data_IF_475756316662
#
_entry.id   IF_475756316662
#
_cell.length_a   1.000
_cell.length_b   1.000
_cell.length_c   1.000
_cell.angle_alpha   90.00
_cell.angle_beta   90.00
_cell.angle_gamma   90.00
#
_symmetry.space_group_name_H-M   'P 1'
#
loop_
_entity.id
_entity.type
_entity.pdbx_description
1 polymer ?
#
# COMPACT_ATOMS: atom_id res chain seq x y z
N UNK A 1 10.59 -61.38 28.14
CA UNK A 1 11.14 -60.36 28.40
C UNK A 1 11.40 -59.65 27.00
N UNK A 2 10.32 -58.75 26.57
CA UNK A 2 10.62 -57.88 25.29
C UNK A 2 11.36 -56.23 26.08
N UNK A 3 12.70 -56.44 26.20
CA UNK A 3 13.22 -55.09 26.31
C UNK A 3 12.26 -54.29 25.36
N UNK A 4 11.73 -52.83 25.74
CA UNK A 4 11.32 -51.77 24.60
C UNK A 4 12.27 -50.87 24.53
N UNK A 5 13.24 -50.84 23.70
CA UNK A 5 14.75 -50.17 23.42
C UNK A 5 13.45 -48.44 23.23
N UNK A 6 13.28 -47.58 23.87
CA UNK A 6 13.07 -45.88 24.30
C UNK A 6 14.36 -45.28 23.12
N UNK A 7 13.86 -45.20 21.79
CA UNK A 7 14.71 -44.90 21.11
C UNK A 7 14.49 -43.26 21.12
N UNK A 8 15.16 -42.28 21.74
CA UNK A 8 15.20 -40.81 22.15
C UNK A 8 15.85 -40.11 20.77
N UNK A 9 15.18 -39.23 19.88
CA UNK A 9 15.17 -39.02 18.92
C UNK A 9 15.74 -37.58 19.38
N UNK A 10 16.97 -37.18 19.17
CA UNK A 10 17.59 -35.79 19.20
C UNK A 10 16.82 -34.81 18.45
N UNK A 11 17.09 -33.68 18.70
CA UNK A 11 16.74 -32.78 17.49
C UNK A 11 18.03 -32.63 16.70
N UNK A 12 18.99 -32.76 16.84
CA UNK A 12 20.20 -32.70 16.06
C UNK A 12 19.76 -34.08 14.83
N UNK A 13 18.37 -34.96 15.41
CA UNK A 13 18.77 -36.30 14.04
C UNK A 13 17.20 -35.98 13.63
N UNK A 14 16.95 -34.97 13.27
CA UNK A 14 16.13 -34.41 12.28
C UNK A 14 16.86 -34.01 11.41
N UNK A 15 16.02 -34.41 10.13
CA UNK A 15 16.25 -33.60 8.77
C UNK A 15 16.08 -32.54 8.68
N UNK A 16 16.73 -31.74 8.08
CA UNK A 16 17.25 -30.76 7.85
C UNK A 16 15.67 -29.71 7.28
N UNK A 17 14.96 -30.40 6.41
CA UNK A 17 13.53 -29.93 5.89
C UNK A 17 12.71 -29.85 7.44
N UNK A 18 12.77 -30.79 8.24
CA UNK A 18 12.08 -30.98 9.56
C UNK A 18 12.22 -29.85 10.38
N UNK A 19 13.84 -29.75 10.51
CA UNK A 19 14.32 -28.22 11.39
C UNK A 19 13.88 -27.23 10.68
N UNK A 20 13.95 -26.89 9.57
CA UNK A 20 13.50 -25.64 8.71
C UNK A 20 12.08 -25.28 8.73
N UNK A 21 11.57 -26.63 8.98
CA UNK A 21 9.56 -26.30 9.45
C UNK A 21 9.18 -25.83 10.78
N UNK A 22 10.27 -26.59 11.61
CA UNK A 22 9.65 -26.01 12.60
C UNK A 22 10.74 -24.91 13.49
N UNK A 23 11.67 -24.40 12.94
CA UNK A 23 12.55 -23.25 12.58
C UNK A 23 11.23 -21.82 12.27
N UNK A 24 10.38 -22.38 11.31
CA UNK A 24 9.12 -21.60 10.36
C UNK A 24 8.29 -20.79 11.55
N UNK A 25 8.17 -21.23 12.59
CA UNK A 25 7.35 -21.09 13.62
C UNK A 25 8.30 -19.65 14.80
N UNK A 26 9.22 -19.94 14.55
CA UNK A 26 10.01 -19.41 15.96
C UNK A 26 10.35 -17.69 15.52
N UNK A 27 10.61 -16.94 16.44
CA UNK A 27 10.60 -15.45 16.08
C UNK A 27 12.38 -15.44 15.10
N UNK A 28 12.97 -14.63 14.18
CA UNK A 28 13.93 -14.23 13.92
C UNK A 28 14.72 -13.66 14.81
N UNK A 29 15.12 -13.00 15.56
CA UNK A 29 15.73 -13.45 16.94
C UNK A 29 16.26 -14.91 17.73
N UNK A 30 15.25 -15.60 18.08
CA UNK A 30 15.74 -17.03 18.48
C UNK A 30 16.45 -17.89 17.42
N UNK A 31 15.91 -17.92 16.22
CA UNK A 31 16.22 -18.58 15.41
C UNK A 31 17.38 -18.18 15.25
N UNK A 32 18.16 -16.72 15.10
CA UNK A 32 19.41 -16.15 14.80
C UNK A 32 20.80 -16.92 16.29
N UNK A 33 19.99 -17.10 17.70
CA UNK A 33 20.56 -17.68 17.97
C UNK A 33 20.86 -19.09 18.59
N UNK A 34 19.69 -19.35 17.63
CA UNK A 34 19.84 -21.15 17.67
C UNK A 34 20.71 -22.02 16.73
N UNK A 35 21.09 -20.62 15.66
CA UNK A 35 22.13 -21.11 14.26
C UNK A 35 22.83 -20.98 15.20
N UNK A 36 23.27 -19.98 15.81
CA UNK A 36 24.95 -19.93 16.69
C UNK A 36 24.96 -21.01 17.83
N UNK A 37 24.07 -22.24 17.82
CA UNK A 37 24.46 -23.15 19.14
C UNK A 37 25.37 -24.39 18.47
N UNK A 38 24.92 -24.47 16.68
CA UNK A 38 26.04 -25.75 16.21
C UNK A 38 26.06 -25.61 14.74
N UNK A 39 26.59 -25.98 14.31
CA UNK A 39 27.03 -25.97 12.88
C UNK A 39 25.77 -26.77 11.80
N UNK A 40 25.10 -27.51 12.36
CA UNK A 40 24.39 -28.29 11.92
C UNK A 40 22.80 -28.04 11.52
N UNK A 41 22.49 -26.48 12.83
CA UNK A 41 21.54 -25.67 12.52
C UNK A 41 21.41 -24.77 12.02
N UNK A 42 22.60 -24.52 12.14
CA UNK A 42 23.62 -22.93 10.98
C UNK A 42 23.13 -23.50 9.61
N UNK A 43 23.76 -24.54 9.17
CA UNK A 43 23.35 -25.14 7.37
C UNK A 43 22.05 -25.18 7.44
N UNK A 44 21.32 -26.50 8.20
CA UNK A 44 20.38 -27.03 7.95
C UNK A 44 18.70 -26.18 8.24
N UNK A 45 18.86 -25.06 8.68
CA UNK A 45 17.73 -24.09 8.89
C UNK A 45 18.02 -22.65 8.00
N UNK A 46 18.97 -22.54 6.74
CA UNK A 46 19.37 -21.52 5.97
C UNK A 46 17.84 -21.19 5.31
N UNK A 47 17.13 -21.98 4.40
CA UNK A 47 15.85 -21.54 4.35
C UNK A 47 14.79 -20.93 5.25
N UNK A 48 14.21 -21.69 6.06
CA UNK A 48 13.68 -20.56 6.84
C UNK A 48 14.08 -18.98 7.28
N UNK A 49 15.34 -19.09 7.52
CA UNK A 49 16.13 -18.03 8.17
C UNK A 49 16.09 -17.17 6.98
N UNK A 50 16.52 -17.20 6.06
CA UNK A 50 16.68 -16.45 4.90
C UNK A 50 14.94 -15.92 4.86
N UNK A 51 14.23 -16.90 4.50
CA UNK A 51 12.60 -16.36 3.63
C UNK A 51 12.50 -15.33 5.44
N UNK A 52 12.78 -15.47 6.71
CA UNK A 52 12.43 -14.67 7.47
C UNK A 52 13.44 -12.80 7.40
N UNK A 53 14.28 -13.20 7.37
CA UNK A 53 15.56 -12.68 7.41
C UNK A 53 15.77 -11.57 6.19
N UNK A 54 14.99 -11.51 4.81
CA UNK A 54 15.66 -11.56 3.28
C UNK A 54 14.39 -11.22 2.73
N UNK A 55 13.21 -11.76 3.34
CA UNK A 55 12.33 -12.13 2.17
C UNK A 55 11.27 -10.14 1.90
N UNK A 56 11.63 -9.62 3.16
CA UNK A 56 11.41 -7.86 2.94
C UNK A 56 12.86 -7.33 3.23
N UNK A 57 13.21 -6.77 2.36
CA UNK A 57 14.51 -6.29 2.22
C UNK A 57 14.20 -4.64 2.50
N UNK A 58 15.11 -4.02 3.62
CA UNK A 58 15.36 -2.25 3.93
C UNK A 58 15.90 -1.73 3.29
N UNK A 59 16.00 -0.60 2.49
CA UNK A 59 17.34 0.02 2.19
C UNK A 59 17.10 1.63 1.76
N UNK A 60 17.59 2.20 1.70
CA UNK A 60 17.51 3.90 1.53
C UNK A 60 19.06 3.95 0.17
N UNK A 61 19.23 5.53 0.09
CA UNK A 61 19.81 5.50 -1.06
C UNK A 61 21.20 5.96 -0.65
N UNK A 62 21.63 6.24 0.67
CA UNK A 62 23.09 6.22 1.41
C UNK A 62 23.92 4.74 0.81
N UNK A 63 25.16 5.41 0.51
CA UNK A 63 26.25 4.44 0.52
C UNK A 63 26.38 3.16 1.21
N UNK A 64 26.38 3.05 2.95
CA UNK A 64 26.34 2.35 3.52
C UNK A 64 24.80 1.30 3.05
N UNK A 65 23.37 1.66 2.78
CA UNK A 65 22.42 0.70 2.88
C UNK A 65 23.00 0.25 1.41
N UNK A 66 22.99 0.52 0.11
CA UNK A 66 23.65 0.40 -1.37
C UNK A 66 24.42 -1.09 -1.23
N UNK A 67 25.66 -0.47 -0.62
CA UNK A 67 26.75 -1.64 -0.22
C UNK A 67 25.89 -3.27 0.53
N UNK A 68 24.81 -2.80 1.61
CA UNK A 68 24.75 -3.81 1.96
C UNK A 68 23.30 -4.41 0.96
N UNK A 69 22.68 -3.91 0.04
CA UNK A 69 21.60 -4.47 -0.36
C UNK A 69 22.93 -5.17 -2.34
N UNK A 70 23.70 -4.53 -2.52
CA UNK A 70 24.83 -5.30 -3.38
C UNK A 70 25.36 -6.34 -3.00
N UNK A 71 25.59 -6.56 -1.40
CA UNK A 71 26.84 -7.76 -0.71
C UNK A 71 25.62 -8.79 -0.83
N UNK A 72 23.94 -8.70 -0.46
CA UNK A 72 22.94 -9.60 -0.88
C UNK A 72 22.51 -10.23 -2.04
N UNK A 73 22.59 -9.34 -3.09
CA UNK A 73 22.42 -9.39 -4.29
C UNK A 73 23.80 -10.63 -5.20
N UNK A 74 25.27 -9.78 -4.67
CA UNK A 74 26.32 -10.37 -4.95
C UNK A 74 26.44 -12.18 -4.82
N UNK A 75 25.05 -12.61 -3.82
CA UNK A 75 24.97 -14.51 -3.55
C UNK A 75 23.61 -14.64 -4.16
N UNK A 76 23.27 -15.69 -5.06
CA UNK A 76 21.98 -16.00 -5.91
C UNK A 76 21.41 -16.32 -5.08
N UNK A 77 21.97 -17.36 -4.04
CA UNK A 77 21.10 -18.16 -3.22
C UNK A 77 20.42 -17.13 -2.26
N UNK A 78 21.28 -15.92 -1.80
CA UNK A 78 20.09 -14.86 -0.86
C UNK A 78 19.51 -14.00 -1.62
N UNK A 79 19.99 -13.68 -2.78
CA UNK A 79 18.87 -13.19 -3.58
C UNK A 79 17.46 -13.34 -4.10
N UNK A 80 17.54 -14.66 -4.45
CA UNK A 80 16.61 -15.37 -4.57
C UNK A 80 15.23 -15.37 -3.46
N UNK A 81 15.53 -14.94 -2.31
CA UNK A 81 14.52 -14.81 -0.77
C UNK A 81 13.93 -13.48 -0.56
N UNK A 82 14.95 -12.88 -1.58
CA UNK A 82 13.99 -11.01 -1.58
C UNK A 82 12.48 -10.59 -2.31
N UNK A 83 12.00 -10.81 -1.86
CA UNK A 83 10.25 -10.59 -2.18
C UNK A 83 9.79 -9.13 -2.65
N UNK A 84 10.21 -8.19 -1.33
CA UNK A 84 10.03 -7.00 -1.29
C UNK A 84 10.89 -5.97 -0.71
N UNK A 85 11.10 -5.18 -1.65
CA UNK A 85 12.11 -3.84 -1.66
C UNK A 85 11.18 -2.60 -1.01
N UNK A 86 11.90 -2.38 0.17
CA UNK A 86 11.11 -1.36 0.90
C UNK A 86 12.07 0.17 0.97
N UNK A 87 11.84 1.22 0.31
CA UNK A 87 12.71 2.44 0.58
C UNK A 87 12.29 3.14 1.72
N UNK A 88 13.40 3.06 2.90
CA UNK A 88 12.82 3.87 4.16
C UNK A 88 13.78 4.88 4.07
N UNK A 89 13.28 5.49 5.12
CA UNK A 89 14.34 7.29 5.22
C UNK A 89 14.68 7.94 4.51
N UNK A 90 13.84 7.80 3.36
CA UNK A 90 14.23 8.85 1.79
C UNK A 90 14.46 10.32 1.87
N UNK A 91 13.73 10.72 2.90
CA UNK A 91 14.27 12.15 3.26
C UNK A 91 15.05 12.53 4.64
N UNK A 92 15.69 11.56 5.10
CA UNK A 92 16.65 11.93 6.08
C UNK A 92 17.99 11.84 5.05
N UNK A 93 18.02 11.62 3.88
CA UNK A 93 19.03 11.50 3.36
C UNK A 93 19.87 13.00 3.20
N UNK A 94 20.75 13.46 3.83
CA UNK A 94 21.73 14.50 3.57
C UNK A 94 22.70 14.11 2.47
N UNK A 95 22.00 13.64 1.18
CA UNK A 95 22.30 13.08 -0.40
C UNK A 95 23.85 13.81 -0.97
N UNK A 96 23.63 14.78 -0.65
CA UNK A 96 24.83 16.08 -1.11
C UNK A 96 26.60 16.10 0.11
N UNK A 97 26.47 15.57 1.20
CA UNK A 97 27.25 15.62 2.02
C UNK A 97 28.34 14.37 1.54
N UNK A 98 27.05 13.30 1.34
CA UNK A 98 27.82 11.65 1.00
C UNK A 98 28.39 11.96 -0.42
N UNK A 99 28.54 12.87 -1.39
CA UNK A 99 29.02 12.75 -2.99
C UNK A 99 28.63 12.20 -4.38
N UNK A 100 27.64 11.14 -3.05
CA UNK A 100 27.05 9.53 -4.37
C UNK A 100 25.96 10.28 -5.38
N UNK A 101 25.49 11.28 -5.17
CA UNK A 101 24.59 11.63 -6.16
C UNK A 101 24.81 13.30 -6.49
N UNK A 102 24.54 13.41 -7.95
CA UNK A 102 24.33 14.95 -8.46
C UNK A 102 23.16 15.32 -8.27
N UNK A 103 22.92 16.53 -8.48
CA UNK A 103 21.84 17.53 -9.15
C UNK A 103 22.11 18.67 -9.84
N UNK A 104 21.55 18.70 -11.06
CA UNK A 104 21.82 19.93 -12.06
C UNK A 104 21.24 21.08 -11.25
N UNK A 105 19.94 21.16 -10.97
CA UNK A 105 19.05 22.20 -10.42
C UNK A 105 18.54 21.59 -9.26
N UNK A 106 17.69 22.41 -8.51
CA UNK A 106 17.22 21.99 -6.70
C UNK A 106 16.44 21.29 -7.34
N UNK A 107 16.37 20.17 -6.68
CA UNK A 107 16.31 18.74 -7.04
C UNK A 107 15.44 18.13 -8.63
N UNK A 108 16.66 18.07 -8.93
CA UNK A 108 16.61 17.25 -9.98
C UNK A 108 17.90 16.21 -10.57
N UNK A 109 17.55 14.62 -9.97
CA UNK A 109 18.57 13.79 -9.95
C UNK A 109 19.43 14.03 -11.83
N UNK A 110 20.47 13.97 -12.00
CA UNK A 110 21.43 13.82 -13.30
C UNK A 110 20.94 12.23 -13.62
N UNK A 111 20.27 11.71 -14.23
CA UNK A 111 20.13 10.00 -14.79
C UNK A 111 20.53 10.35 -16.09
N UNK A 112 21.90 9.20 -16.47
CA UNK A 112 22.51 8.51 -15.68
C UNK A 112 23.50 8.55 -14.95
N UNK A 113 24.07 8.21 -13.36
CA UNK A 113 25.09 8.15 -12.29
C UNK A 113 25.37 6.92 -12.11
N UNK A 114 26.74 7.09 -11.63
CA UNK A 114 27.26 5.51 -10.96
C UNK A 114 26.21 5.04 -10.10
N UNK A 115 25.47 6.11 -9.06
CA UNK A 115 24.72 5.55 -8.29
C UNK A 115 23.91 5.20 -8.34
N UNK A 116 22.95 5.87 -9.27
CA UNK A 116 21.84 5.61 -10.35
C UNK A 116 22.03 4.02 -10.60
N UNK A 117 23.18 3.62 -11.71
CA UNK A 117 23.75 2.33 -12.09
C UNK A 117 23.96 1.07 -10.43
N UNK A 118 24.37 1.13 -9.98
CA UNK A 118 24.36 0.46 -8.77
C UNK A 118 22.98 0.09 -8.31
N UNK A 119 22.55 1.00 -7.41
CA UNK A 119 20.99 0.53 -7.33
C UNK A 119 19.93 -0.22 -8.64
N UNK A 120 20.26 -0.17 -9.97
CA UNK A 120 19.80 -0.38 -10.57
C UNK A 120 20.22 -2.01 -11.25
N UNK A 121 21.28 -2.27 -10.90
CA UNK A 121 21.89 -3.52 -10.73
C UNK A 121 21.90 -3.67 -9.47
N UNK A 122 21.17 -3.37 -8.56
CA UNK A 122 21.26 -3.98 -7.50
C UNK A 122 19.57 -4.66 -7.13
N UNK A 123 18.86 -3.74 -8.04
CA UNK A 123 17.51 -4.08 -8.09
C UNK A 123 17.16 -5.05 -9.30
N UNK A 124 18.29 -4.90 -10.68
CA UNK A 124 18.30 -6.15 -11.53
C UNK A 124 18.63 -7.30 -10.77
N UNK A 125 19.59 -7.38 -10.18
CA UNK A 125 20.09 -8.81 -9.03
C UNK A 125 19.12 -9.30 -8.46
N UNK A 126 18.07 -8.76 -8.11
CA UNK A 126 16.99 -9.74 -7.08
C UNK A 126 16.12 -10.55 -7.69
N UNK A 127 15.64 -11.75 -8.75
CA UNK A 127 15.30 -12.44 -9.05
C UNK A 127 13.91 -12.27 -9.06
N UNK A 128 13.41 -12.49 -7.49
CA UNK A 128 12.16 -12.56 -7.07
C UNK A 128 11.69 -11.65 -6.69
N UNK A 129 11.98 -10.40 -6.25
CA UNK A 129 11.39 -8.99 -6.09
C UNK A 129 10.53 -8.78 -7.15
N UNK A 130 9.43 -8.35 -6.66
CA UNK A 130 8.39 -7.48 -7.26
C UNK A 130 7.51 -6.67 -6.76
N UNK A 131 7.53 -6.35 -5.52
CA UNK A 131 6.87 -5.48 -4.57
C UNK A 131 7.70 -4.49 -4.17
N UNK A 132 6.94 -3.03 -4.08
CA UNK A 132 8.03 -2.07 -4.29
C UNK A 132 7.34 -1.22 -2.90
N UNK A 133 7.96 -0.76 -1.91
CA UNK A 133 7.03 0.55 -0.85
C UNK A 133 8.00 1.18 -0.37
N UNK A 134 7.62 2.43 -0.23
CA UNK A 134 8.12 3.65 0.12
C UNK A 134 7.58 4.14 1.07
N UNK A 135 8.36 3.78 2.25
CA UNK A 135 8.07 3.76 3.54
C UNK A 135 8.33 5.23 4.56
N UNK A 136 8.04 5.75 5.48
CA UNK A 136 8.36 6.18 6.38
C UNK A 136 9.08 7.92 6.20
N UNK A 137 8.50 8.51 4.83
CA UNK A 137 9.07 9.43 4.52
C UNK A 137 8.25 10.54 5.52
N UNK A 138 9.60 10.67 6.70
CA UNK A 138 8.86 11.78 7.83
C UNK A 138 8.92 13.28 7.35
N UNK A 139 8.24 14.08 7.88
CA UNK A 139 8.60 15.64 7.95
C UNK A 139 9.75 15.74 8.19
N UNK A 140 10.48 16.56 7.17
CA UNK A 140 11.93 17.53 7.58
C UNK A 140 10.90 18.88 8.15
N UNK A 141 11.48 18.82 9.74
CA UNK A 141 10.56 19.83 10.46
C UNK A 141 11.12 20.96 9.66
N UNK A 142 10.55 22.16 9.22
CA UNK A 142 10.74 23.22 8.43
C UNK A 142 11.72 24.25 9.11
N UNK A 143 12.30 23.53 10.16
CA UNK A 143 13.69 24.37 10.87
C UNK A 143 14.71 24.35 10.28
N UNK A 144 14.71 22.85 9.87
CA UNK A 144 16.03 21.93 9.36
C UNK A 144 15.95 21.84 8.03
N UNK A 145 16.12 22.99 7.03
CA UNK A 145 15.84 23.15 5.53
C UNK A 145 17.14 23.59 5.64
N UNK A 146 18.23 22.96 5.55
CA UNK A 146 19.46 22.74 4.83
C UNK A 146 19.15 22.92 3.53
N UNK A 147 19.57 23.79 2.92
CA UNK A 147 19.40 23.69 1.29
C UNK A 147 20.39 22.24 0.51
N UNK A 148 20.45 21.34 1.39
CA UNK A 148 21.92 20.30 1.01
C UNK A 148 21.34 19.09 0.69
N UNK A 149 19.62 18.74 1.32
CA UNK A 149 19.31 17.65 0.75
C UNK A 149 18.38 17.88 -0.41
N UNK A 150 18.46 16.31 -1.60
CA UNK A 150 17.60 16.56 -2.33
C UNK A 150 16.38 16.29 -2.06
N UNK A 151 15.44 16.90 -2.72
CA UNK A 151 13.98 17.00 -2.75
C UNK A 151 13.84 14.56 -2.34
N UNK A 152 12.63 15.11 -1.75
CA UNK A 152 11.96 13.60 -2.16
C UNK A 152 11.76 13.21 -3.34
N UNK A 153 11.43 13.83 -4.34
CA UNK A 153 11.23 13.95 -5.92
C UNK A 153 12.48 13.50 -6.65
N UNK A 154 13.60 14.11 -6.29
CA UNK A 154 14.86 13.51 -6.95
C UNK A 154 14.97 11.81 -6.18
N UNK A 155 15.08 12.14 -5.44
CA UNK A 155 15.15 10.12 -4.52
C UNK A 155 14.10 9.41 -5.22
N UNK A 156 12.69 9.65 -5.26
CA UNK A 156 11.88 9.03 -5.77
C UNK A 156 11.73 8.48 -7.33
N UNK A 157 12.79 10.03 -8.29
CA UNK A 157 12.71 9.71 -9.18
C UNK A 157 14.13 8.77 -9.87
N UNK A 158 15.22 8.63 -9.09
CA UNK A 158 16.37 8.35 -9.71
C UNK A 158 15.72 6.31 -8.97
N UNK A 159 14.80 6.25 -8.06
CA UNK A 159 14.40 5.03 -7.63
C UNK A 159 13.74 4.22 -9.00
N UNK A 160 12.82 5.75 -9.43
CA UNK A 160 11.48 5.46 -10.49
C UNK A 160 12.35 4.67 -11.87
N UNK A 161 13.05 5.95 -12.28
CA UNK A 161 14.18 5.56 -13.50
C UNK A 161 15.15 3.92 -12.91
N UNK A 162 15.57 4.12 -12.16
CA UNK A 162 16.24 2.66 -11.62
C UNK A 162 15.22 1.07 -11.30
N UNK A 163 14.28 1.44 -11.28
CA UNK A 163 13.25 0.45 -11.38
C UNK A 163 12.55 0.36 -12.88
N UNK A 164 12.75 0.96 -13.66
CA UNK A 164 12.31 1.52 -15.52
C UNK A 164 13.21 0.50 -15.74
N UNK A 165 14.51 0.99 -15.18
CA UNK A 165 15.45 0.33 -16.26
C UNK A 165 15.84 -0.81 -15.79
N UNK A 166 15.53 -1.42 -14.83
CA UNK A 166 16.18 -2.74 -14.33
C UNK A 166 15.47 -3.95 -15.03
N UNK A 167 14.26 -3.62 -15.85
CA UNK A 167 13.39 -4.57 -16.54
C UNK A 167 12.84 -5.65 -15.64
N UNK A 168 12.60 -5.38 -14.56
CA UNK A 168 11.16 -6.07 -13.72
C UNK A 168 10.51 -6.00 -14.02
N UNK A 169 9.39 -6.88 -13.62
CA UNK A 169 8.14 -6.92 -13.35
C UNK A 169 7.92 -6.32 -12.04
N UNK A 170 7.18 -5.10 -12.07
CA UNK A 170 6.24 -4.97 -10.92
C UNK A 170 4.92 -5.51 -10.65
N UNK A 171 4.67 -6.04 -9.56
CA UNK A 171 3.49 -6.77 -9.29
C UNK A 171 2.89 -5.56 -8.11
N UNK A 172 3.47 -5.13 -7.23
CA UNK A 172 3.17 -4.20 -6.24
C UNK A 172 3.90 -3.05 -6.26
N UNK A 173 3.17 -1.94 -5.78
CA UNK A 173 3.60 -0.60 -5.61
C UNK A 173 2.38 -0.21 -4.82
N UNK A 174 3.35 0.82 -3.50
CA UNK A 174 2.81 1.60 -2.20
C UNK A 174 3.73 2.32 -1.81
N UNK A 175 2.89 3.35 -1.78
CA UNK A 175 3.09 4.79 -1.25
C UNK A 175 3.03 4.75 0.00
N UNK A 176 3.66 4.88 0.63
CA UNK A 176 3.15 5.21 2.77
C UNK A 176 4.24 6.15 3.18
N UNK A 177 3.31 6.98 2.78
CA UNK A 177 4.05 8.38 3.25
C UNK A 177 2.79 9.13 4.65
N UNK A 178 3.93 10.11 5.50
CA UNK A 178 3.21 10.61 6.59
C UNK A 178 3.86 11.69 6.44
N UNK A 179 3.24 12.84 5.13
CA UNK A 179 3.69 14.13 4.89
C UNK A 179 4.37 14.63 3.69
N UNK A 180 4.31 15.17 3.09
CA UNK A 180 5.25 16.29 2.31
C UNK A 180 5.24 15.64 0.33
N UNK A 181 4.76 14.66 0.17
CA UNK A 181 4.85 14.16 -1.16
C UNK A 181 3.96 14.79 -1.95
N UNK A 182 3.60 15.62 -1.85
CA UNK A 182 3.29 16.57 -2.97
C UNK A 182 3.96 17.68 -3.53
N UNK A 183 5.10 18.23 -2.80
CA UNK A 183 6.06 18.64 -3.41
C UNK A 183 6.99 18.01 -4.27
N UNK A 184 7.18 17.05 -3.90
CA UNK A 184 7.81 15.82 -4.50
C UNK A 184 7.07 15.43 -5.78
N UNK A 185 6.61 15.65 -5.99
CA UNK A 185 6.00 14.76 -7.16
C UNK A 185 5.89 15.82 -8.41
N UNK A 186 6.08 17.01 -8.22
CA UNK A 186 6.16 18.37 -8.94
C UNK A 186 7.19 17.94 -10.15
N UNK A 187 8.64 17.75 -9.96
CA UNK A 187 9.38 17.37 -11.03
C UNK A 187 9.19 16.06 -11.64
N UNK A 188 8.44 15.53 -11.04
CA UNK A 188 7.89 14.16 -12.36
C UNK A 188 6.73 14.28 -13.48
N UNK A 189 6.48 15.25 -13.00
CA UNK A 189 4.73 15.85 -13.72
C UNK A 189 5.60 16.62 -14.82
N UNK A 190 6.69 17.25 -14.33
CA UNK A 190 7.22 18.23 -15.61
C UNK A 190 8.79 17.18 -16.02
N UNK A 191 8.69 16.21 -15.80
CA UNK A 191 9.27 15.13 -16.52
C UNK A 191 8.01 14.86 -17.58
N UNK A 192 8.43 15.51 -18.53
CA UNK A 192 7.96 14.97 -20.26
C UNK A 192 7.97 13.55 -19.99
N UNK A 193 6.88 12.80 -19.98
CA UNK A 193 6.82 11.14 -19.99
C UNK A 193 7.27 11.29 -21.53
N UNK A 194 7.40 12.17 -21.82
CA UNK A 194 7.47 12.20 -23.87
C UNK A 194 9.01 12.30 -24.33
N UNK A 195 10.09 11.55 -23.39
CA UNK A 195 11.46 11.45 -23.90
C UNK A 195 11.74 10.27 -23.82
N UNK A 196 10.73 9.49 -22.60
CA UNK A 196 10.50 8.01 -22.09
C UNK A 196 9.33 7.52 -22.07
N UNK A 197 9.06 6.96 -23.39
CA UNK A 197 7.55 6.49 -23.16
C UNK A 197 7.03 5.86 -21.95
N UNK A 198 6.19 6.65 -21.33
CA UNK A 198 5.10 5.83 -19.92
C UNK A 198 5.42 4.72 -20.32
N UNK A 199 6.08 4.00 -19.38
CA UNK A 199 7.11 2.44 -19.83
C UNK A 199 5.76 1.22 -19.35
N UNK A 200 5.19 0.99 -20.49
CA UNK A 200 3.26 0.61 -20.53
C UNK A 200 4.28 -0.95 -20.12
N UNK A 201 5.56 -1.82 -20.18
CA UNK A 201 5.68 -2.73 -20.13
C UNK A 201 6.31 -3.24 -17.80
N UNK A 202 6.34 -1.67 -17.76
CA UNK A 202 6.95 -1.41 -16.15
C UNK A 202 5.25 -1.78 -15.65
N UNK A 203 4.37 -0.75 -16.35
CA UNK A 203 2.92 -1.21 -15.17
C UNK A 203 2.22 -2.48 -15.53
N UNK A 204 2.53 -2.79 -16.44
CA UNK A 204 1.28 -3.68 -16.93
C UNK A 204 1.36 -4.97 -16.32
N UNK A 205 2.31 -5.17 -15.72
CA UNK A 205 2.22 -6.45 -14.47
C UNK A 205 1.45 -6.10 -13.00
N UNK A 206 1.58 -4.65 -13.15
CA UNK A 206 1.03 -4.21 -12.05
C UNK A 206 -0.02 -4.81 -11.52
N UNK A 207 -0.80 -5.59 -10.15
CA UNK A 207 -1.57 -6.20 -9.82
C UNK A 207 -1.91 -4.95 -8.30
N UNK A 208 -1.11 -4.53 -7.29
CA UNK A 208 -2.01 -3.88 -6.19
C UNK A 208 -0.84 -2.40 -6.56
N UNK A 209 -1.65 -1.39 -6.65
CA UNK A 209 -1.49 0.44 -6.45
C UNK A 209 -1.65 0.55 -5.25
N UNK A 210 -0.86 1.00 -4.48
CA UNK A 210 -1.25 1.95 -2.95
C UNK A 210 -0.77 2.94 -3.55
N UNK A 211 -1.43 4.69 -3.06
CA UNK A 211 -1.39 5.88 -3.12
C UNK A 211 -1.85 6.29 -1.91
N UNK A 212 -0.79 6.51 -0.91
CA UNK A 212 -0.99 7.92 0.17
C UNK A 212 -0.09 8.69 -0.18
N UNK A 213 -1.10 9.74 -0.25
CA UNK A 213 -0.65 10.82 -0.50
C UNK A 213 -0.90 11.71 0.43
N UNK A 214 0.30 11.99 1.05
CA UNK A 214 0.32 13.06 2.37
C UNK A 214 0.66 14.62 1.85
N UNK A 215 0.08 15.67 1.54
CA UNK A 215 0.83 16.66 0.95
C UNK A 215 0.03 18.05 2.12
N UNK A 216 0.95 18.95 2.34
CA UNK A 216 1.04 20.32 3.17
C UNK A 216 0.29 21.39 1.51
N UNK A 217 -0.09 21.91 1.43
CA UNK A 217 -0.50 23.09 0.50
C UNK A 217 -0.69 23.00 -0.55
N UNK A 218 -2.33 22.34 -0.92
CA UNK A 218 -3.05 22.90 -1.91
C UNK A 218 -2.28 23.52 -3.42
N UNK A 219 -1.32 22.72 -4.54
CA UNK A 219 -1.37 22.95 -5.80
C UNK A 219 -1.35 21.65 -6.35
N UNK A 220 -1.64 21.91 -7.77
CA UNK A 220 -1.93 20.46 -8.44
C UNK A 220 -1.16 19.67 -9.34
N UNK A 221 -0.12 19.67 -9.69
CA UNK A 221 0.55 18.94 -10.29
C UNK A 221 0.69 17.71 -10.13
N UNK A 222 1.08 16.89 -8.99
CA UNK A 222 1.34 15.89 -8.28
C UNK A 222 0.45 14.66 -8.21
N UNK A 223 -1.09 15.37 -8.72
CA UNK A 223 -2.38 14.83 -8.50
C UNK A 223 -2.49 13.82 -9.93
N UNK A 224 -1.94 14.01 -11.06
CA UNK A 224 -1.78 13.26 -12.32
C UNK A 224 -0.88 12.19 -12.27
N UNK A 225 -0.24 11.43 -11.22
CA UNK A 225 0.83 10.51 -11.00
C UNK A 225 -0.44 9.18 -11.73
N UNK A 226 -1.44 8.85 -11.08
CA UNK A 226 -2.05 8.18 -10.63
C UNK A 226 -2.97 7.60 -12.36
N UNK A 227 -3.43 9.00 -12.75
CA UNK A 227 -3.77 8.87 -14.40
C UNK A 227 -2.76 8.65 -15.49
N UNK A 228 -1.67 8.15 -15.20
CA UNK A 228 -0.25 8.25 -15.81
C UNK A 228 -0.44 6.56 -15.93
N UNK A 229 -0.23 6.30 -14.39
CA UNK A 229 -0.21 4.65 -14.17
C UNK A 229 -1.49 3.70 -14.62
N UNK A 230 -2.76 4.14 -13.89
CA UNK A 230 -3.43 3.47 -14.62
C UNK A 230 -4.18 3.03 -15.91
N UNK A 231 -4.02 4.13 -16.59
CA UNK A 231 -4.16 2.92 -18.14
C UNK A 231 -3.13 2.00 -18.41
N UNK A 232 -2.15 2.05 -18.13
CA UNK A 232 -1.03 0.99 -18.52
C UNK A 232 -1.07 -0.29 -17.78
N UNK A 233 -1.84 0.01 -16.69
CA UNK A 233 -2.03 -1.45 -15.48
C UNK A 233 -3.39 -2.04 -15.70
N UNK A 234 -3.06 -3.08 -16.67
CA UNK A 234 -4.10 -3.85 -17.40
C UNK A 234 -4.18 -5.13 -16.11
N UNK A 235 -3.50 -5.26 -15.49
CA UNK A 235 -3.71 -6.59 -14.56
C UNK A 235 -4.10 -6.29 -12.41
N UNK A 236 -4.31 -4.74 -13.19
CA UNK A 236 -4.42 -4.31 -11.86
C UNK A 236 -5.58 -4.95 -10.90
N UNK A 237 -5.48 -5.20 -9.75
CA UNK A 237 -6.61 -5.59 -8.93
C UNK A 237 -6.86 -5.15 -7.60
N UNK A 238 -6.06 -4.55 -7.26
CA UNK A 238 -6.41 -3.79 -5.65
C UNK A 238 -5.76 -2.28 -5.82
N UNK A 239 -6.65 -1.27 -6.05
CA UNK A 239 -6.28 0.01 -5.81
C UNK A 239 -6.46 0.45 -4.49
N UNK A 240 -5.62 1.30 -3.95
CA UNK A 240 -5.74 1.89 -2.19
C UNK A 240 -5.45 3.62 -2.67
N UNK A 241 -6.55 4.24 -2.21
CA UNK A 241 -6.13 5.93 -2.29
C UNK A 241 -6.29 6.24 -0.81
N UNK A 242 -5.30 6.73 -0.41
CA UNK A 242 -4.96 7.74 1.13
C UNK A 242 -4.81 9.34 0.60
N UNK A 243 -5.67 10.25 0.05
CA UNK A 243 -5.93 11.05 0.45
C UNK A 243 -6.42 12.38 1.12
N UNK A 244 -5.83 12.53 2.20
CA UNK A 244 -5.74 13.12 3.41
C UNK A 244 -6.31 14.45 3.31
N UNK A 245 -7.69 14.09 4.24
CA UNK A 245 -9.02 15.15 4.82
C UNK A 245 -8.47 16.68 4.75
N UNK A 246 -7.55 16.73 5.62
CA UNK A 246 -7.12 18.08 6.76
C UNK A 246 -6.55 19.07 6.15
N UNK A 247 -6.60 19.05 4.96
CA UNK A 247 -6.35 20.87 4.65
C UNK A 247 -6.42 20.71 3.38
N UNK A 248 -7.90 20.72 2.65
CA UNK A 248 -8.49 20.88 1.82
C UNK A 248 -7.79 21.29 0.39
N UNK A 249 -7.31 20.20 -0.22
CA UNK A 249 -5.76 20.11 -1.59
C UNK A 249 -6.20 20.54 -2.65
N UNK A 250 -6.09 21.66 -3.22
CA UNK A 250 -6.94 22.18 -4.52
C UNK A 250 -6.87 21.08 -5.26
N UNK A 251 -7.80 20.32 -6.01
CA UNK A 251 -7.30 19.68 -7.42
C UNK A 251 -7.55 17.80 -6.98
N UNK A 252 -7.79 18.12 -5.35
CA UNK A 252 -7.95 16.57 -5.43
C UNK A 252 -9.26 15.88 -5.58
N UNK A 253 -10.66 16.99 -5.64
CA UNK A 253 -12.07 16.58 -5.74
C UNK A 253 -11.93 16.50 -7.31
N UNK A 254 -10.94 17.43 -8.39
CA UNK A 254 -11.08 17.25 -10.16
C UNK A 254 -10.43 15.33 -10.28
N UNK A 255 -9.05 15.31 -9.38
CA UNK A 255 -8.83 13.92 -9.99
C UNK A 255 -9.64 12.95 -9.79
N UNK A 256 -10.28 13.32 -8.70
CA UNK A 256 -11.21 11.85 -8.17
C UNK A 256 -12.12 11.91 -8.92
N UNK A 257 -12.87 13.05 -9.57
CA UNK A 257 -13.99 12.47 -10.36
C UNK A 257 -13.17 12.27 -11.67
N UNK A 258 -12.01 12.66 -12.33
CA UNK A 258 -11.30 12.36 -13.53
C UNK A 258 -11.44 10.49 -13.76
N UNK A 259 -10.58 10.17 -12.37
CA UNK A 259 -10.04 9.00 -12.13
C UNK A 259 -11.57 8.03 -11.92
N UNK A 260 -12.63 8.46 -11.40
CA UNK A 260 -13.64 7.50 -11.18
C UNK A 260 -14.77 7.54 -12.46
N UNK A 261 -14.70 8.97 -13.41
CA UNK A 261 -15.01 8.81 -14.60
C UNK A 261 -14.47 8.37 -16.12
N UNK A 262 -13.32 7.66 -15.66
CA UNK A 262 -12.36 7.49 -16.58
C UNK A 262 -12.28 5.93 -16.61
N UNK A 263 -12.63 5.78 -18.16
CA UNK A 263 -12.03 4.01 -18.02
C UNK A 263 -11.13 3.58 -18.10
N UNK A 264 -10.77 2.13 -17.54
CA UNK A 264 -9.55 1.92 -17.66
C UNK A 264 -9.50 0.64 -17.59
N UNK A 265 -8.22 -0.42 -18.37
CA UNK A 265 -8.34 -1.45 -18.88
C UNK A 265 -8.73 -2.91 -17.40
N UNK A 266 -8.61 -2.53 -16.70
CA UNK A 266 -8.21 -3.78 -15.29
C UNK A 266 -9.89 -3.44 -14.97
N UNK A 267 -9.91 -4.45 -13.70
CA UNK A 267 -10.94 -5.28 -13.34
C UNK A 267 -10.69 -5.27 -11.85
N UNK A 268 -10.87 -4.26 -10.86
CA UNK A 268 -10.52 -4.29 -9.32
C UNK A 268 -11.41 -5.18 -8.67
N UNK A 269 -10.59 -6.28 -7.99
CA UNK A 269 -11.11 -7.41 -6.59
C UNK A 269 -10.72 -6.03 -5.53
N UNK A 270 -10.44 -5.04 -5.27
CA UNK A 270 -10.30 -4.60 -4.08
C UNK A 270 -10.32 -3.05 -4.21
N UNK A 271 -11.12 -2.03 -3.55
CA UNK A 271 -11.03 -0.31 -3.39
C UNK A 271 -10.99 -0.38 -2.32
N UNK A 272 -10.01 0.09 -1.50
CA UNK A 272 -9.83 0.93 -0.60
C UNK A 272 -10.20 2.63 -0.48
N UNK A 273 -10.32 3.20 -0.06
CA UNK A 273 -10.52 5.00 0.21
C UNK A 273 -10.58 4.87 1.80
N UNK A 274 -9.49 5.77 2.29
CA UNK A 274 -8.68 5.95 3.47
C UNK A 274 -8.57 7.75 3.61
N UNK A 275 -9.31 8.46 4.29
CA UNK A 275 -9.19 10.02 4.08
C UNK A 275 -9.22 10.85 3.10
N UNK A 276 -10.30 10.19 2.36
CA UNK A 276 -10.65 10.48 0.75
C UNK A 276 -11.58 11.96 0.80
N UNK A 277 -11.86 12.49 0.56
CA UNK A 277 -12.83 13.66 0.36
C UNK A 277 -12.99 14.53 -0.85
N UNK A 278 -14.03 15.19 -1.28
CA UNK A 278 -14.43 15.88 -2.74
C UNK A 278 -14.97 14.80 -3.99
N UNK A 279 -15.21 13.68 -3.67
CA UNK A 279 -15.84 12.53 -4.35
C UNK A 279 -17.15 12.92 -4.45
N UNK A 280 -17.58 13.14 -6.37
CA UNK A 280 -18.81 13.41 -6.48
C UNK A 280 -19.32 11.73 -6.41
N UNK A 281 -20.87 11.43 -6.10
CA UNK A 281 -21.61 10.41 -5.32
C UNK A 281 -21.96 10.10 -6.61
N UNK A 282 -22.59 10.39 -7.87
CA UNK A 282 -22.62 9.38 -8.81
C UNK A 282 -21.18 9.71 -9.44
N UNK A 283 -20.07 10.03 -9.72
CA UNK A 283 -18.52 9.35 -10.38
C UNK A 283 -18.29 8.23 -9.34
N UNK A 284 -18.05 8.12 -8.38
CA UNK A 284 -17.95 6.80 -7.19
C UNK A 284 -19.41 5.89 -7.65
N UNK A 285 -20.09 6.16 -7.54
CA UNK A 285 -21.54 5.02 -7.92
C UNK A 285 -21.35 4.58 -9.05
N UNK A 286 -20.50 5.12 -10.19
CA UNK A 286 -20.28 4.69 -11.55
C UNK A 286 -18.80 3.99 -11.77
N UNK A 287 -17.95 4.22 -11.03
CA UNK A 287 -16.78 3.34 -10.96
C UNK A 287 -17.20 2.34 -9.79
N UNK A 288 -17.89 1.97 -8.79
CA UNK A 288 -18.15 0.61 -8.60
C UNK A 288 -18.52 -0.05 -9.55
N UNK A 289 -19.72 0.35 -9.74
CA UNK A 289 -21.06 -0.35 -11.29
C UNK A 289 -19.71 -0.70 -12.09
N UNK A 290 -18.97 0.19 -12.78
CA UNK A 290 -17.78 -0.49 -13.71
C UNK A 290 -17.15 -1.99 -12.98
N UNK A 291 -16.64 -2.08 -11.77
CA UNK A 291 -15.99 -3.19 -11.60
C UNK A 291 -16.64 -4.34 -10.56
N UNK A 292 -18.40 -3.66 -10.29
CA UNK A 292 -19.75 -4.39 -10.03
C UNK A 292 -19.61 -6.06 -9.96
N UNK A 293 -18.92 -6.66 -10.87
CA UNK A 293 -18.90 -8.29 -11.12
C UNK A 293 -17.85 -8.79 -10.55
N UNK A 294 -15.97 -8.01 -10.16
CA UNK A 294 -15.21 -8.58 -9.78
C UNK A 294 -14.76 -7.87 -8.29
N UNK A 295 -15.50 -6.98 -7.75
CA UNK A 295 -15.11 -6.33 -6.59
C UNK A 295 -15.68 -7.62 -5.44
N UNK A 296 -14.53 -7.86 -4.73
CA UNK A 296 -14.22 -8.51 -3.66
C UNK A 296 -14.75 -7.72 -2.31
N UNK A 297 -13.60 -6.65 -2.37
CA UNK A 297 -13.45 -5.89 -0.97
C UNK A 297 -13.60 -4.44 -1.20
N UNK A 298 -14.49 -3.97 -0.51
CA UNK A 298 -14.66 -2.52 -0.30
C UNK A 298 -14.37 -1.64 0.96
N UNK A 299 -13.36 -1.40 1.36
CA UNK A 299 -12.97 -0.32 2.70
C UNK A 299 -13.19 1.16 2.20
N UNK A 300 -13.91 2.23 2.79
CA UNK A 300 -13.93 3.19 3.28
C UNK A 300 -14.00 3.79 4.76
N UNK A 301 -13.12 4.17 4.56
CA UNK A 301 -12.55 4.65 5.93
C UNK A 301 -12.47 6.39 6.06
N UNK A 302 -13.23 7.24 6.86
CA UNK A 302 -13.46 8.62 6.86
C UNK A 302 -13.25 8.94 5.45
N UNK A 303 -14.58 8.49 4.50
CA UNK A 303 -14.04 9.17 3.33
C UNK A 303 -15.83 10.46 2.75
N UNK A 304 -15.27 11.37 2.27
CA UNK A 304 -16.25 12.13 2.03
C UNK A 304 -16.88 13.03 0.29
N UNK A 305 -18.03 12.78 0.27
CA UNK A 305 -18.66 13.33 -0.37
C UNK A 305 -18.75 14.35 -0.75
N UNK A 306 -18.36 15.23 -1.89
CA UNK A 306 -18.37 16.90 -2.07
C UNK A 306 -20.29 17.22 -2.51
N UNK A 307 -20.58 16.38 -3.49
CA UNK A 307 -22.01 16.71 -3.94
C UNK A 307 -22.86 15.36 -3.70
N UNK A 308 -24.08 15.39 -3.49
CA UNK A 308 -24.76 14.25 -3.38
C UNK A 308 -25.03 13.17 -1.86
N UNK A 309 -25.45 11.79 -2.06
CA UNK A 309 -25.76 11.64 -0.85
C UNK A 309 -25.13 10.36 -0.81
N UNK A 310 -24.47 9.58 -0.32
CA UNK A 310 -24.38 8.12 0.13
C UNK A 310 -25.12 6.94 0.20
N UNK A 311 -26.75 7.62 0.40
CA UNK A 311 -28.10 6.80 0.30
C UNK A 311 -28.09 5.72 -0.85
N UNK A 312 -28.18 6.81 -2.01
CA UNK A 312 -27.76 6.05 -3.30
C UNK A 312 -27.17 4.88 -3.90
N UNK A 313 -25.96 5.59 -3.05
CA UNK A 313 -24.64 4.52 -3.45
C UNK A 313 -24.71 3.13 -2.31
N UNK A 314 -25.44 3.55 -1.29
CA UNK A 314 -25.61 2.14 -0.39
C UNK A 314 -26.94 1.19 -0.86
N UNK A 315 -27.78 2.02 -0.94
CA UNK A 315 -28.68 1.26 -2.09
C UNK A 315 -28.57 0.22 -3.54
N UNK A 316 -27.72 1.23 -4.29
CA UNK A 316 -26.77 0.43 -5.14
C UNK A 316 -26.20 -0.65 -5.01
N UNK A 317 -25.31 -0.86 -3.97
CA UNK A 317 -24.50 -1.46 -3.28
C UNK A 317 -25.85 -3.13 -2.82
N UNK A 318 -27.01 -2.83 -2.61
CA UNK A 318 -27.45 -3.71 -2.04
C UNK A 318 -28.68 -3.97 -2.52
N UNK A 319 -28.51 -3.71 -4.00
CA UNK A 319 -29.38 -4.19 -5.25
C UNK A 319 -28.78 -5.91 -5.79
N UNK A 320 -30.49 -6.76 -5.46
CA UNK A 320 -29.96 -8.03 -5.88
C UNK A 320 -29.22 -8.18 -6.78
N UNK A 321 -27.71 -9.40 -6.48
CA UNK A 321 -26.90 -9.60 -7.77
C UNK A 321 -25.85 -7.86 -8.21
N UNK A 322 -26.67 -7.05 -7.64
CA UNK A 322 -25.33 -5.74 -8.41
C UNK A 322 -23.75 -6.05 -7.92
N UNK A 323 -23.80 -6.48 -6.73
CA UNK A 323 -22.19 -7.00 -6.32
C UNK A 323 -22.06 -8.05 -5.88
N UNK A 324 -22.32 -9.57 -7.12
CA UNK A 324 -21.65 -10.51 -7.11
C UNK A 324 -20.90 -11.54 -6.05
N UNK A 325 -19.89 -10.47 -6.43
CA UNK A 325 -18.06 -11.05 -5.79
C UNK A 325 -17.94 -10.64 -4.32
N UNK A 326 -18.62 -9.61 -4.14
CA UNK A 326 -18.36 -8.57 -2.83
C UNK A 326 -18.31 -9.81 -1.42
N UNK A 327 -17.19 -9.66 -1.07
CA UNK A 327 -17.51 -10.17 0.33
C UNK A 327 -17.03 -9.55 2.03
N UNK A 328 -16.04 -8.73 1.58
CA UNK A 328 -15.60 -8.27 2.53
C UNK A 328 -16.14 -6.25 2.27
N UNK A 329 -16.43 -5.93 3.30
CA UNK A 329 -17.36 -4.23 2.96
C UNK A 329 -16.48 -3.95 4.74
N UNK A 330 -16.39 -2.78 4.39
CA UNK A 330 -15.69 -1.82 5.74
C UNK A 330 -16.35 -0.65 5.23
N UNK A 331 -17.40 -0.10 6.07
CA UNK A 331 -17.58 1.08 6.24
C UNK A 331 -17.07 2.22 7.58
N UNK A 332 -16.72 2.95 7.69
CA UNK A 332 -15.84 3.65 8.78
C UNK A 332 -16.39 5.16 8.36
N UNK A 333 -16.62 6.43 9.26
CA UNK A 333 -16.85 7.65 9.26
C UNK A 333 -17.12 8.04 7.89
N UNK A 334 -18.22 7.64 7.52
CA UNK A 334 -18.34 7.95 6.33
C UNK A 334 -19.54 9.36 6.38
N UNK A 335 -19.15 10.57 5.19
CA UNK A 335 -19.44 11.87 5.83
C UNK A 335 -20.29 12.32 3.94
N UNK A 336 -20.85 13.48 4.18
CA UNK A 336 -21.58 14.40 3.04
C UNK A 336 -21.64 15.77 3.38
N UNK A 337 -20.87 16.40 2.21
CA UNK A 337 -21.53 17.83 2.45
C UNK A 337 -22.18 18.28 1.98
N UNK A 338 -23.23 19.14 2.54
CA UNK A 338 -24.47 19.59 2.07
C UNK A 338 -24.20 21.48 2.02
N UNK A 339 -25.42 22.12 1.45
CA UNK A 339 -25.19 23.50 1.62
C UNK A 339 -25.50 23.72 3.65
N UNK A 340 -24.46 24.21 4.32
CA UNK A 340 -24.25 24.73 5.37
C UNK A 340 -23.91 23.71 6.72
N UNK A 341 -23.99 22.41 6.21
CA UNK A 341 -23.48 21.35 7.23
C UNK A 341 -22.93 20.15 6.50
N UNK A 342 -21.92 19.65 7.14
CA UNK A 342 -21.43 18.58 7.24
C UNK A 342 -22.26 16.84 8.17
N UNK A 343 -23.03 16.43 7.04
CA UNK A 343 -23.61 15.44 7.95
C UNK A 343 -22.35 13.94 8.16
N UNK A 344 -22.64 13.17 9.10
CA UNK A 344 -22.17 12.01 9.22
C UNK A 344 -23.18 10.49 9.09
N UNK A 345 -22.88 9.58 8.45
CA UNK A 345 -23.47 8.69 8.43
C UNK A 345 -22.98 8.00 9.68
N UNK A 346 -24.85 7.38 10.30
CA UNK A 346 -24.91 7.17 11.65
C UNK A 346 -25.84 5.62 10.97
N UNK A 347 -24.98 4.29 11.20
CA UNK A 347 -25.23 3.26 11.14
C UNK A 347 -26.00 2.74 12.71
N UNK A 348 -25.98 3.09 14.09
CA UNK A 348 -26.57 2.80 14.49
C UNK A 348 -27.96 1.80 14.83
N UNK A 349 -28.89 1.83 13.78
CA UNK A 349 -29.80 1.31 13.37
C UNK A 349 -29.88 0.12 13.01
N UNK A 350 -28.57 0.11 11.91
CA UNK A 350 -28.16 -1.27 11.32
C UNK A 350 -27.63 -2.43 12.40
N UNK A 351 -27.21 -1.85 13.75
CA UNK A 351 -26.68 -2.08 14.49
C UNK A 351 -27.65 -2.92 15.32
N UNK A 352 -28.71 -2.37 15.56
CA UNK A 352 -29.79 -3.33 16.63
C UNK A 352 -30.39 -4.34 16.58
N UNK A 353 -30.46 -4.63 15.03
CA UNK A 353 -31.03 -5.97 14.80
C UNK A 353 -29.93 -6.78 14.21
N UNK A 354 -29.57 -7.57 15.57
CA UNK A 354 -29.05 -8.76 15.82
C UNK A 354 -30.05 -9.78 15.45
N UNK A 355 -29.27 -10.49 13.87
CA UNK A 355 -30.31 -12.60 13.82
C UNK A 355 -29.51 -13.40 15.18
N UNK A 356 -29.84 -13.27 16.41
CA UNK A 356 -30.12 -15.06 16.99
C UNK A 356 -29.28 -16.43 15.84
N UNK A 357 -28.63 -16.36 14.96
CA UNK A 357 -28.25 -17.23 13.78
C UNK A 357 -26.60 -16.78 13.48
N UNK A 358 -26.29 -16.08 14.54
CA UNK A 358 -24.81 -15.51 13.79
C UNK A 358 -23.69 -16.34 14.32
N UNK A 359 -24.08 -18.15 14.29
CA UNK A 359 -23.11 -19.33 14.88
C UNK A 359 -22.70 -19.34 13.67
N UNK A 360 -22.91 -19.54 11.98
CA UNK A 360 -22.01 -19.76 11.20
C UNK A 360 -20.45 -18.67 10.42
N UNK A 361 -19.90 -18.17 11.40
CA UNK A 361 -18.68 -17.26 11.15
C UNK A 361 -19.53 -15.96 10.53
N UNK A 362 -18.98 -15.03 11.09
CA UNK A 362 -18.75 -13.50 10.97
C UNK A 362 -18.27 -12.99 11.29
N UNK A 363 -17.16 -12.12 11.54
CA UNK A 363 -16.68 -11.02 12.41
C UNK A 363 -17.63 -9.70 11.88
N UNK A 364 -18.88 -9.53 12.64
CA UNK A 364 -18.94 -7.92 12.71
C UNK A 364 -17.99 -7.67 13.97
N UNK A 365 -17.13 -6.83 13.45
CA UNK A 365 -16.50 -6.01 14.22
C UNK A 365 -16.79 -4.95 14.29
N UNK A 366 -17.91 -4.77 15.50
CA UNK A 366 -17.96 -3.41 16.13
C UNK A 366 -16.59 -2.84 16.91
N UNK A 367 -16.30 -1.74 16.32
CA UNK A 367 -15.52 -0.64 16.91
C UNK A 367 -16.24 1.13 16.72
N UNK A 368 -16.59 1.59 18.49
CA UNK A 368 -16.99 2.61 18.17
C UNK A 368 -15.31 3.12 18.91
N UNK A 369 -14.70 3.88 18.03
CA UNK A 369 -13.75 4.23 18.49
C UNK A 369 -13.68 5.98 18.88
N UNK A 370 -13.92 6.03 19.70
CA UNK A 370 -13.84 7.68 20.87
C UNK A 370 -12.12 7.73 21.31
N UNK A 371 -11.43 7.87 20.55
CA UNK A 371 -10.31 8.78 20.45
C UNK A 371 -10.37 9.91 20.28
N UNK A 372 -9.86 10.78 21.57
CA UNK A 372 -10.17 12.31 21.57
C UNK A 372 -11.03 13.17 21.78
N UNK A 373 -11.68 14.18 22.57
CA UNK A 373 -12.19 15.11 22.90
C UNK A 373 -12.33 15.68 21.80
N UNK A 374 -11.48 15.54 20.75
CA UNK A 374 -11.97 16.26 19.84
C UNK A 374 -12.20 15.70 18.08
N UNK A 375 -12.06 14.56 18.50
CA UNK A 375 -12.42 14.00 16.85
C UNK A 375 -13.69 13.03 17.01
N UNK A 376 -14.28 13.39 15.90
CA UNK A 376 -15.71 12.81 15.89
C UNK A 376 -15.93 11.63 15.90
N UNK A 377 -16.76 11.03 16.93
CA UNK A 377 -17.01 9.24 17.02
C UNK A 377 -17.39 8.45 16.17
N UNK A 378 -16.28 8.14 15.22
CA UNK A 378 -16.22 7.63 13.72
C UNK A 378 -17.16 6.31 14.41
N UNK A 379 -18.26 6.08 13.80
CA UNK A 379 -19.01 4.69 13.55
C UNK A 379 -18.18 3.78 12.66
N UNK A 380 -18.06 2.35 12.54
CA UNK A 380 -17.55 1.82 11.73
C UNK A 380 -18.68 0.48 12.13
N UNK A 381 -19.06 0.17 10.48
CA UNK A 381 -19.40 -1.15 10.05
C UNK A 381 -18.59 -1.97 9.17
N UNK A 382 -18.29 -3.19 9.65
CA UNK A 382 -17.82 -3.80 8.81
C UNK A 382 -18.10 -5.67 8.82
N UNK A 383 -18.14 -6.29 7.56
CA UNK A 383 -18.98 -7.48 7.59
C UNK A 383 -18.11 -8.17 6.28
N UNK A 384 -17.77 -9.39 6.77
CA UNK A 384 -17.27 -10.19 5.87
C UNK A 384 -17.33 -11.92 5.88
N UNK A 385 -18.26 -12.09 4.67
CA UNK A 385 -18.53 -13.31 4.70
C UNK A 385 -19.66 -13.92 3.70
N UNK A 386 -20.23 -14.78 3.33
CA UNK A 386 -21.39 -15.19 2.18
C UNK A 386 -22.52 -14.76 2.42
N UNK A 387 -23.13 -14.46 3.31
CA UNK A 387 -24.28 -13.65 3.51
C UNK A 387 -23.71 -11.72 3.06
N UNK A 388 -23.62 -11.38 1.87
CA UNK A 388 -23.26 -10.17 1.71
C UNK A 388 -24.32 -9.64 1.25
N UNK A 389 -25.36 -9.66 0.93
CA UNK A 389 -26.95 -9.54 0.49
C UNK A 389 -27.68 -8.96 1.31
N UNK A 390 -27.65 -9.97 2.39
CA UNK A 390 -28.77 -9.32 3.85
C UNK A 390 -27.77 -8.04 4.26
N UNK A 391 -26.35 -8.11 4.59
CA UNK A 391 -25.64 -7.32 5.18
C UNK A 391 -25.52 -5.93 4.46
N UNK A 392 -25.47 -6.02 3.17
CA UNK A 392 -25.91 -4.62 2.29
C UNK A 392 -27.45 -4.16 2.72
N UNK A 393 -28.73 -5.43 2.77
CA UNK A 393 -29.67 -4.64 2.66
C UNK A 393 -29.92 -4.14 4.32
N UNK A 394 -29.39 -4.33 5.10
CA UNK A 394 -29.28 -3.87 6.33
C UNK A 394 -29.00 -2.61 6.77
N UNK A 395 -27.34 -2.52 5.93
CA UNK A 395 -26.82 -1.33 5.91
C UNK A 395 -27.45 -0.35 5.25
N UNK A 396 -27.97 -0.77 4.65
CA UNK A 396 -28.63 0.65 2.88
C UNK A 396 -29.73 1.24 4.05
N UNK A 397 -30.75 0.13 5.03
CA UNK A 397 -32.10 0.55 5.57
C UNK A 397 -31.67 1.32 6.75
N UNK A 398 -30.74 0.70 7.58
CA UNK A 398 -30.38 1.50 8.51
C UNK A 398 -29.24 2.76 9.04
N UNK A 399 -28.55 2.99 7.69
CA UNK A 399 -28.21 3.96 7.48
C UNK A 399 -28.75 4.94 7.70
N UNK A 400 -28.30 6.42 8.51
CA UNK A 400 -29.42 7.85 8.60
C UNK A 400 -28.02 9.08 8.55
N UNK A 401 -28.63 9.76 7.94
CA UNK A 401 -27.70 10.89 8.22
C UNK A 401 -27.64 11.95 9.53
N UNK A 402 -26.63 12.20 10.25
CA UNK A 402 -27.05 12.72 11.55
C UNK A 402 -26.50 14.06 11.12
#
# INVERSE_FOLDING_TARGET
>A
MESSVKYRVSFLDLPPELLDEVCSDISLAEHRSLRLACRYLYSGTMHSYYTKALRITKTTLRPKSLKRLEWIVADAGRAAYVRELHFVDVLRLKIRREKLWYFNEPCRAVVPQYASQRLQNAVRGLPNCDSFSFLHIERISSSARSYDAPSIAAALGIILAALADSGRKIRELRFDTAGELYSALMPFIKMDPVGSPCAPDLWSNLESLNLGVVGPEGTLPAVNFPLHILPCAANLRKLTLHLNYNNHVEGVPELLELLFTTTYPFRLESLVLYRTDGIGSESLSRFLHTHSQTLRQIRFSSVGLSHGSWMPILESLAIPRGFPALRDLCLDGLFQTGPGNTGILDFSKAMQDQPEDATGGHQVKLAHNTRDRHSWAEESICYAGPRMDIALRRIADGAVVD
#
